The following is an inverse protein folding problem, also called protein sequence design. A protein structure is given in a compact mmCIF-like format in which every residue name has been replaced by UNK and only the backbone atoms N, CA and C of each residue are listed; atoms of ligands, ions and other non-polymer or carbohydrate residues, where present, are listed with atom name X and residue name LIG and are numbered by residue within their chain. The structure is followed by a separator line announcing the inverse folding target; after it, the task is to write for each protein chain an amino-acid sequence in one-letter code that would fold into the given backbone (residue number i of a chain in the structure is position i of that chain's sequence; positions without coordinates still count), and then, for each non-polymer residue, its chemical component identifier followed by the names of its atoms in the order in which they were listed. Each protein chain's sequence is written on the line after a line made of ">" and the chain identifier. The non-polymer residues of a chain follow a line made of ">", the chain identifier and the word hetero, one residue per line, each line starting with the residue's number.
data_IF_501058868401
#
_entry.id   IF_501058868401
#
_cell.length_a   1.000
_cell.length_b   1.000
_cell.length_c   1.000
_cell.angle_alpha   90.00
_cell.angle_beta   90.00
_cell.angle_gamma   90.00
#
_symmetry.space_group_name_H-M   'P 1'
#
loop_
_entity.id
_entity.type
_entity.pdbx_description
1 polymer ?
#
# COMPACT_ATOMS: atom_id res chain seq x y z
N UNK A 1 -2.70 1.74 -28.47
CA UNK A 1 -2.21 1.66 -27.43
C UNK A 1 -2.58 1.13 -26.29
N UNK A 2 -2.17 0.25 -25.58
CA UNK A 2 -2.34 -0.78 -24.03
C UNK A 2 -2.21 1.06 -22.91
N UNK A 3 -3.38 0.86 -22.12
CA UNK A 3 -3.28 1.93 -21.05
C UNK A 3 -3.39 0.72 -20.18
N UNK A 4 -2.50 1.13 -19.03
CA UNK A 4 -2.38 0.43 -17.33
C UNK A 4 -3.92 0.61 -16.77
N UNK A 5 -4.74 1.59 -17.38
CA UNK A 5 -6.23 1.10 -16.36
C UNK A 5 -6.99 0.35 -17.40
N UNK A 6 -6.94 -0.19 -18.10
CA UNK A 6 -7.79 -1.06 -18.97
C UNK A 6 -6.96 -2.57 -18.20
N UNK A 7 -5.62 -2.88 -18.34
CA UNK A 7 -5.23 -3.78 -17.43
C UNK A 7 -5.31 -3.75 -16.15
N UNK A 8 -5.03 -2.71 -15.32
CA UNK A 8 -6.23 -2.54 -14.07
C UNK A 8 -7.64 -3.32 -13.97
N UNK A 9 -8.54 -2.51 -15.17
CA UNK A 9 -9.60 -3.40 -15.06
C UNK A 9 -9.99 -4.59 -15.37
N UNK A 10 -8.86 -5.35 -16.47
CA UNK A 10 -9.06 -7.00 -16.37
C UNK A 10 -8.16 -7.20 -15.06
N UNK A 11 -7.27 -6.85 -14.18
CA UNK A 11 -7.22 -7.47 -12.80
C UNK A 11 -8.28 -7.89 -12.03
N UNK A 12 -9.35 -6.91 -11.92
CA UNK A 12 -10.17 -6.32 -10.86
C UNK A 12 -11.30 -7.37 -11.68
N UNK A 13 -11.64 -7.64 -12.86
CA UNK A 13 -12.84 -8.45 -13.36
C UNK A 13 -12.12 -10.14 -13.15
N UNK A 14 -11.16 -10.39 -12.89
CA UNK A 14 -10.18 -11.85 -13.14
C UNK A 14 -10.35 -11.85 -11.58
N UNK A 15 -10.60 -10.85 -10.34
CA UNK A 15 -10.20 -11.49 -8.84
C UNK A 15 -8.34 -11.44 -8.96
N UNK A 16 -7.48 -10.81 -9.79
CA UNK A 16 -6.12 -10.87 -9.48
C UNK A 16 -5.65 -10.34 -8.37
N UNK A 17 -4.53 -10.85 -8.06
CA UNK A 17 -3.77 -9.90 -6.63
C UNK A 17 -2.79 -9.31 -7.43
N UNK A 18 -1.90 -9.69 -8.58
CA UNK A 18 -1.03 -8.54 -8.82
C UNK A 18 -0.63 -8.83 -10.67
N UNK A 19 -0.48 -7.66 -10.96
CA UNK A 19 -0.07 -7.71 -12.82
C UNK A 19 1.30 -7.24 -12.30
N UNK A 20 2.54 -8.03 -13.34
CA UNK A 20 3.51 -7.49 -13.80
C UNK A 20 3.65 -7.41 -15.26
N UNK A 21 4.25 -6.07 -15.42
CA UNK A 21 4.77 -5.68 -16.91
C UNK A 21 6.34 -5.61 -16.85
N UNK A 22 6.94 -6.75 -17.73
CA UNK A 22 8.38 -6.77 -18.02
C UNK A 22 8.34 -6.86 -19.36
N UNK A 23 9.73 -6.56 -19.88
CA UNK A 23 10.04 -6.69 -21.22
C UNK A 23 10.10 -8.00 -22.01
N UNK A 24 9.71 -8.57 -23.22
CA UNK A 24 10.05 -9.33 -23.48
C UNK A 24 8.77 -10.79 -23.35
N UNK A 25 7.86 -10.34 -21.97
CA UNK A 25 6.90 -10.80 -21.76
C UNK A 25 5.34 -10.24 -21.98
N UNK A 26 4.26 -10.61 -22.52
CA UNK A 26 2.77 -10.25 -22.70
C UNK A 26 2.57 -9.31 -20.80
N UNK A 27 1.67 -8.72 -20.72
CA UNK A 27 1.10 -8.39 -19.20
C UNK A 27 0.58 -9.78 -18.70
N UNK A 28 1.13 -10.18 -17.36
CA UNK A 28 0.86 -11.31 -16.88
C UNK A 28 -0.04 -10.39 -15.59
N UNK A 29 -1.24 -11.03 -15.32
CA UNK A 29 -2.17 -11.38 -14.07
C UNK A 29 -1.87 -12.37 -13.15
N UNK A 30 -1.71 -12.14 -11.52
CA UNK A 30 -1.83 -13.28 -10.81
C UNK A 30 -3.09 -13.85 -10.14
N UNK A 31 -3.79 -14.74 -10.78
CA UNK A 31 -5.10 -15.37 -10.60
C UNK A 31 -5.07 -16.48 -9.50
N UNK A 32 -5.27 -16.57 -8.29
CA UNK A 32 -5.47 -17.51 -7.52
C UNK A 32 -3.79 -18.32 -7.28
N UNK A 33 -2.56 -17.73 -7.08
CA UNK A 33 -1.85 -17.79 -6.76
C UNK A 33 -0.78 -18.06 -8.32
N UNK A 34 -1.81 -18.01 -9.68
CA UNK A 34 -0.72 -18.26 -10.94
C UNK A 34 -0.74 -17.16 -11.90
N UNK A 35 0.32 -17.27 -12.48
CA UNK A 35 0.21 -16.35 -13.35
C UNK A 35 0.02 -16.93 -14.76
N UNK A 36 -0.99 -15.93 -15.45
CA UNK A 36 -1.58 -15.82 -16.52
C UNK A 36 -1.52 -14.96 -16.99
N UNK A 37 -1.55 -14.85 -18.75
CA UNK A 37 -1.55 -13.66 -19.30
C UNK A 37 -2.36 -13.48 -19.85
N UNK A 38 -2.73 -11.74 -20.21
CA UNK A 38 -4.11 -11.14 -20.22
C UNK A 38 -4.03 -11.55 -21.52
N UNK A 39 -5.52 -12.15 -22.19
CA UNK A 39 -6.18 -12.33 -23.52
C UNK A 39 -6.15 -11.09 -24.61
N UNK A 40 -5.36 -11.56 -25.83
CA UNK A 40 -4.96 -10.36 -26.41
C UNK A 40 -3.72 -9.55 -26.45
N UNK A 41 -3.33 -9.52 -25.24
CA UNK A 41 -1.89 -8.16 -25.12
C UNK A 41 -0.71 -8.68 -25.42
N UNK A 42 -0.25 -8.49 -26.25
CA UNK A 42 1.24 -8.33 -26.81
C UNK A 42 2.29 -8.71 -26.11
N UNK A 43 3.02 -8.99 -26.32
CA UNK A 43 4.63 -8.81 -26.07
C UNK A 43 5.07 -7.79 -25.79
N UNK A 44 5.99 -7.16 -24.25
CA UNK A 44 5.92 -5.84 -24.04
C UNK A 44 7.46 -5.37 -24.80
N UNK A 45 7.60 -4.58 -25.30
CA UNK A 45 8.77 -4.01 -25.89
C UNK A 45 9.36 -3.31 -25.04
N UNK A 46 10.73 -2.30 -24.73
CA UNK A 46 11.44 -1.75 -23.87
C UNK A 46 10.27 -0.27 -23.77
N UNK A 47 10.46 0.48 -25.07
CA UNK A 47 9.58 1.46 -25.40
C UNK A 47 8.22 1.59 -23.98
N UNK A 48 7.32 0.49 -24.66
CA UNK A 48 6.43 0.15 -23.84
C UNK A 48 6.55 -0.20 -22.14
N UNK A 49 6.92 -0.41 -21.76
CA UNK A 49 7.32 -0.68 -20.59
C UNK A 49 7.56 0.19 -19.93
N UNK A 50 8.37 1.01 -20.49
CA UNK A 50 9.00 2.48 -20.00
C UNK A 50 7.88 3.19 -19.69
N UNK A 51 7.34 3.68 -21.17
CA UNK A 51 6.05 4.38 -20.90
C UNK A 51 4.92 4.22 -20.23
N UNK A 52 4.30 2.62 -20.02
CA UNK A 52 3.54 2.45 -18.42
C UNK A 52 4.35 3.32 -17.53
N UNK A 53 5.31 2.38 -16.85
CA UNK A 53 5.85 2.94 -15.40
C UNK A 53 6.04 4.39 -15.54
N UNK A 54 6.46 4.89 -16.65
CA UNK A 54 7.10 6.52 -16.58
C UNK A 54 5.59 7.42 -15.95
N UNK A 55 4.74 6.75 -16.90
CA UNK A 55 3.14 7.76 -16.91
C UNK A 55 2.65 7.47 -15.49
N UNK A 56 3.12 6.80 -14.66
CA UNK A 56 2.24 6.57 -13.09
C UNK A 56 3.02 7.16 -12.21
N UNK A 57 4.88 7.98 -12.27
CA UNK A 57 5.49 8.53 -11.49
C UNK A 57 5.66 10.12 -11.57
N UNK A 58 6.08 10.60 -10.68
CA UNK A 58 6.07 11.77 -10.56
C UNK A 58 7.49 11.95 -10.83
N UNK A 59 8.26 13.23 -11.43
CA UNK A 59 9.42 14.08 -11.40
C UNK A 59 10.09 13.04 -10.49
N UNK A 60 10.28 13.40 -9.34
CA UNK A 60 10.80 13.07 -7.79
C UNK A 60 10.92 11.33 -7.88
N UNK A 61 9.54 10.60 -8.43
CA UNK A 61 10.03 9.38 -8.28
C UNK A 61 10.67 8.60 -9.64
N UNK A 62 10.39 9.40 -10.48
CA UNK A 62 11.43 8.65 -11.68
C UNK A 62 12.52 9.23 -11.21
N UNK A 63 13.55 10.36 -10.77
CA UNK A 63 14.68 10.71 -10.50
C UNK A 63 14.94 9.52 -9.38
N UNK A 64 14.18 9.09 -8.51
CA UNK A 64 14.73 8.04 -7.30
C UNK A 64 14.75 6.99 -8.35
N UNK A 65 13.86 6.29 -8.93
CA UNK A 65 14.03 5.00 -9.51
C UNK A 65 15.17 5.47 -11.05
N UNK A 66 15.58 6.09 -11.70
CA UNK A 66 16.90 6.29 -12.65
C UNK A 66 18.22 6.45 -11.34
N UNK A 67 18.45 6.70 -10.60
CA UNK A 67 18.84 6.63 -9.30
C UNK A 67 19.37 5.61 -8.41
N UNK A 68 18.47 4.84 -7.82
CA UNK A 68 18.15 3.56 -6.98
C UNK A 68 18.15 2.41 -7.58
N UNK A 69 17.94 2.58 -8.83
CA UNK A 69 17.15 1.20 -9.71
C UNK A 69 15.65 0.74 -9.39
N UNK A 70 15.48 0.85 -8.03
CA UNK A 70 13.97 0.43 -7.80
C UNK A 70 13.52 1.80 -6.41
N UNK A 71 11.98 1.41 -6.75
CA UNK A 71 11.20 2.00 -6.22
C UNK A 71 9.39 1.48 -5.82
N UNK A 72 9.35 1.47 -4.28
CA UNK A 72 8.43 1.43 -3.86
C UNK A 72 7.14 2.58 -4.04
N UNK A 73 5.91 2.58 -3.93
CA UNK A 73 4.75 3.48 -4.14
C UNK A 73 3.56 3.05 -3.82
N UNK A 74 2.80 3.82 -3.62
CA UNK A 74 0.74 3.62 -4.18
C UNK A 74 0.86 4.58 -5.26
N UNK A 75 -0.05 3.59 -5.75
CA UNK A 75 -0.59 3.86 -7.41
C UNK A 75 -2.34 4.29 -6.96
N UNK A 76 -3.03 5.24 -7.48
CA UNK A 76 -4.43 5.26 -6.73
C UNK A 76 -4.72 5.53 -8.40
N UNK A 77 -6.33 5.00 -8.82
CA UNK A 77 -6.88 5.16 -9.97
C UNK A 77 -8.51 5.64 -9.96
N UNK A 78 -8.53 6.58 -9.74
CA UNK A 78 -10.04 7.47 -9.58
C UNK A 78 -11.38 6.18 -10.18
N UNK A 79 -12.02 5.93 -9.41
CA UNK A 79 -13.25 4.81 -10.26
C UNK A 79 -13.31 3.62 -10.16
N UNK A 80 -11.80 2.72 -10.12
CA UNK A 80 -10.71 1.51 -9.94
C UNK A 80 -10.44 0.97 -8.66
N UNK A 81 -9.14 1.97 -7.78
CA UNK A 81 -9.14 1.08 -6.89
C UNK A 81 -7.63 1.86 -6.47
N UNK A 82 -6.74 1.49 -5.33
CA UNK A 82 -5.39 1.47 -5.20
C UNK A 82 -4.33 0.17 -5.48
N UNK A 83 -3.74 0.55 -5.65
CA UNK A 83 -2.09 -0.36 -6.02
C UNK A 83 -1.28 -0.46 -5.31
N UNK A 84 -0.04 -1.62 -4.93
CA UNK A 84 1.18 -0.56 -4.24
C UNK A 84 2.20 -1.46 -5.72
N UNK A 85 2.73 -0.15 -6.12
CA UNK A 85 3.39 -0.59 -7.54
C UNK A 85 5.40 -0.83 -6.56
N UNK A 86 6.12 -1.79 -7.36
CA UNK A 86 7.38 -1.86 -6.86
C UNK A 86 7.60 -1.72 -8.81
N UNK A 87 8.78 -0.83 -8.61
CA UNK A 87 9.20 -0.47 -9.99
C UNK A 87 10.40 -0.79 -10.38
N UNK A 88 11.09 -1.09 -10.96
CA UNK A 88 12.84 -1.74 -11.58
C UNK A 88 13.58 -1.45 -12.26
N UNK A 89 14.56 -2.30 -12.12
CA UNK A 89 15.44 -1.92 -13.66
C UNK A 89 15.80 -3.49 -13.33
N UNK A 90 15.72 -4.15 -14.63
CA UNK A 90 16.14 -5.71 -15.20
C UNK A 90 16.82 -5.97 -16.06
N UNK A 91 17.90 -6.09 -16.41
CA UNK A 91 18.67 -6.44 -17.58
C UNK A 91 18.54 -5.02 -18.45
N UNK A 92 18.54 -4.00 -18.13
CA UNK A 92 18.91 -2.86 -18.78
C UNK A 92 17.14 -2.15 -18.92
N UNK A 93 16.64 -3.30 -18.73
CA UNK A 93 15.14 -2.76 -19.26
C UNK A 93 13.90 -2.06 -17.91
N UNK A 94 13.14 -1.62 -18.17
CA UNK A 94 12.03 -1.22 -16.78
C UNK A 94 11.39 -1.94 -16.56
N UNK A 95 10.50 -2.90 -15.37
CA UNK A 95 9.69 -3.82 -15.21
C UNK A 95 8.86 -3.17 -13.71
N UNK A 96 7.93 -3.68 -13.74
CA UNK A 96 7.03 -3.39 -12.60
C UNK A 96 6.09 -4.32 -12.17
N UNK A 97 5.88 -4.58 -11.07
CA UNK A 97 4.79 -5.04 -10.32
C UNK A 97 3.92 -4.73 -9.19
N UNK A 98 2.38 -4.34 -10.01
CA UNK A 98 1.55 -3.74 -8.79
C UNK A 98 0.76 -5.00 -8.36
N UNK A 99 0.24 -4.54 -7.06
CA UNK A 99 -0.61 -5.41 -6.11
C UNK A 99 -1.82 -4.68 -5.90
N UNK A 100 -3.23 -5.17 -5.81
CA UNK A 100 -4.16 -4.61 -5.34
C UNK A 100 -4.24 -4.70 -4.17
N UNK A 101 -4.90 -3.18 -3.70
CA UNK A 101 -5.01 -2.65 -2.17
C UNK A 101 -6.85 -2.95 -1.61
N UNK A 102 -6.60 -3.40 -0.95
CA UNK A 102 -8.11 -3.40 -1.05
C UNK A 102 -8.96 -2.00 -0.28
N UNK A 103 -9.86 -1.69 -0.90
CA UNK A 103 -10.58 -0.56 -0.53
C UNK A 103 -11.34 -0.37 0.72
N UNK A 104 -12.01 -1.82 1.37
CA UNK A 104 -13.08 -2.29 1.89
C UNK A 104 -12.22 -2.72 3.43
N UNK A 105 -11.79 -1.70 4.38
CA UNK A 105 -11.68 -2.00 5.78
C UNK A 105 -12.88 -3.08 6.22
N UNK A 106 -12.59 -4.38 6.87
CA UNK A 106 -13.48 -4.79 7.31
C UNK A 106 -13.92 -4.75 8.83
N UNK A 107 -14.41 -4.58 9.39
CA UNK A 107 -14.89 -4.75 10.60
C UNK A 107 -14.28 -5.77 11.31
N UNK A 108 -14.12 -4.71 12.42
CA UNK A 108 -13.10 -5.91 13.47
C UNK A 108 -14.00 -7.57 13.82
N UNK A 109 -15.15 -7.30 13.67
CA UNK A 109 -16.35 -8.81 14.60
C UNK A 109 -15.94 -9.29 13.01
N UNK A 110 -15.91 -8.98 11.74
CA UNK A 110 -16.06 -10.08 10.82
C UNK A 110 -14.61 -10.58 10.76
N UNK A 111 -13.59 -10.60 11.08
CA UNK A 111 -12.29 -10.85 11.32
C UNK A 111 -12.38 -12.04 12.42
N UNK A 112 -13.13 -12.99 12.63
CA UNK A 112 -13.26 -13.38 13.92
C UNK A 112 -12.07 -13.35 15.43
N UNK A 113 -11.37 -12.49 15.61
CA UNK A 113 -10.72 -12.10 16.24
C UNK A 113 -11.54 -12.30 17.83
N UNK A 114 -10.85 -12.86 18.76
CA UNK A 114 -11.48 -12.60 20.33
C UNK A 114 -11.94 -11.18 20.82
N UNK A 115 -12.61 -10.44 21.49
CA UNK A 115 -13.33 -9.84 22.29
C UNK A 115 -12.27 -8.65 22.76
N UNK A 116 -10.88 -9.67 22.98
CA UNK A 116 -10.01 -8.69 24.22
C UNK A 116 -9.32 -7.22 22.51
N UNK A 117 -9.56 -7.50 21.45
CA UNK A 117 -8.72 -6.64 20.69
C UNK A 117 -9.75 -5.21 20.69
N UNK A 118 -11.05 -5.63 20.88
CA UNK A 118 -11.76 -4.18 21.33
C UNK A 118 -11.12 -3.13 22.01
N UNK A 119 -10.85 -4.16 23.44
CA UNK A 119 -10.61 -3.48 24.96
C UNK A 119 -8.85 -2.95 24.47
N UNK A 120 -8.56 -3.52 23.90
CA UNK A 120 -6.91 -2.75 23.06
C UNK A 120 -7.36 -1.61 22.60
N UNK A 121 -8.10 -1.15 21.99
CA UNK A 121 -8.69 0.03 21.34
C UNK A 121 -9.23 0.97 22.20
N UNK A 122 -9.90 0.56 23.26
CA UNK A 122 -10.01 1.48 23.97
C UNK A 122 -8.94 2.54 25.00
N UNK A 123 -7.78 1.46 25.27
CA UNK A 123 -6.28 1.77 26.21
C UNK A 123 -6.07 3.29 25.84
N UNK A 124 -6.20 4.03 26.56
CA UNK A 124 -5.71 5.58 26.56
C UNK A 124 -4.18 6.15 26.30
N UNK A 125 -3.40 5.13 26.43
CA UNK A 125 -1.96 5.17 26.25
C UNK A 125 -1.45 3.84 26.27
N UNK A 126 -0.08 3.03 25.62
CA UNK A 126 0.38 2.01 25.79
C UNK A 126 1.09 1.96 24.45
N UNK A 127 1.54 0.82 23.91
CA UNK A 127 2.07 0.06 23.04
C UNK A 127 1.50 -1.22 23.02
N UNK A 128 0.71 -1.83 21.27
CA UNK A 128 0.32 -2.55 21.07
C UNK A 128 1.20 -2.63 20.23
N UNK A 129 1.75 -4.22 19.60
CA UNK A 129 2.23 -4.96 18.71
C UNK A 129 1.32 -6.25 18.27
N UNK A 130 0.89 -5.61 16.96
CA UNK A 130 0.50 -6.98 16.04
C UNK A 130 1.93 -7.37 15.31
N UNK A 131 1.88 -8.89 15.98
CA UNK A 131 2.75 -9.39 15.06
C UNK A 131 2.13 -11.13 13.90
N UNK A 132 3.00 -11.29 13.71
CA UNK A 132 2.89 -12.54 12.24
C UNK A 132 3.59 -12.71 11.47
N UNK A 133 3.72 -13.83 10.74
CA UNK A 133 4.59 -13.52 9.12
C UNK A 133 3.57 -12.75 8.00
N UNK A 134 4.40 -12.94 6.97
CA UNK A 134 3.86 -12.05 5.65
C UNK A 134 2.52 -12.96 5.20
N UNK A 135 1.19 -11.91 5.16
CA UNK A 135 0.21 -12.93 4.54
C UNK A 135 -0.72 -12.98 5.85
N UNK A 136 -0.10 -13.33 7.57
CA UNK A 136 -0.98 -13.60 8.26
C UNK A 136 -2.53 -12.95 8.85
N UNK A 137 -2.63 -10.82 7.96
CA UNK A 137 -3.92 -10.38 8.51
C UNK A 137 -3.39 -9.35 9.64
N UNK A 138 -1.70 -9.19 9.54
CA UNK A 138 -1.63 -8.22 10.18
C UNK A 138 -2.12 -6.73 10.05
N UNK A 139 -1.74 -6.33 9.29
CA UNK A 139 -2.40 -4.91 8.02
C UNK A 139 -3.65 -4.81 8.33
N UNK A 140 -4.80 -5.74 8.04
CA UNK A 140 -6.18 -6.06 8.15
C UNK A 140 -6.65 -5.79 9.83
N UNK A 141 -5.97 -6.29 10.25
CA UNK A 141 -6.55 -6.69 11.85
C UNK A 141 -6.31 -4.90 12.37
N UNK A 142 -4.96 -4.18 12.09
CA UNK A 142 -4.80 -2.94 12.67
C UNK A 142 -5.52 -1.80 11.93
N UNK A 143 -6.10 -2.44 10.63
CA UNK A 143 -6.79 -1.62 9.86
C UNK A 143 -8.37 -1.35 10.73
N UNK A 144 -8.68 -2.72 10.79
CA UNK A 144 -9.96 -2.77 11.39
C UNK A 144 -9.96 -2.28 12.69
N UNK A 145 -8.91 -2.23 13.43
CA UNK A 145 -8.54 -1.50 14.86
C UNK A 145 -8.58 -0.10 15.05
N UNK A 146 -7.81 0.16 13.78
CA UNK A 146 -7.75 2.06 13.81
C UNK A 146 -9.58 2.53 13.39
N UNK A 147 -9.89 1.40 12.85
CA UNK A 147 -11.09 1.88 12.30
C UNK A 147 -12.17 1.65 13.66
N UNK A 148 -12.46 1.31 14.34
CA UNK A 148 -12.90 0.78 15.48
C UNK A 148 -12.36 2.26 16.39
N UNK A 149 -11.50 2.43 16.85
CA UNK A 149 -10.91 3.79 17.33
C UNK A 149 -11.61 5.13 16.63
N UNK A 150 -11.39 4.90 15.29
CA UNK A 150 -12.04 6.23 14.87
C UNK A 150 -13.64 6.10 15.11
N UNK A 151 -13.89 5.25 15.24
CA UNK A 151 -15.83 5.26 15.07
C UNK A 151 -16.35 5.68 16.70
N UNK A 152 -15.10 5.52 17.51
CA UNK A 152 -15.76 5.68 19.16
C UNK A 152 -14.85 6.58 19.98
N UNK A 153 -13.83 6.91 19.38
CA UNK A 153 -13.03 8.26 20.27
C UNK A 153 -13.65 9.63 19.36
N UNK A 154 -12.47 10.61 19.93
CA UNK A 154 -12.76 11.81 19.19
C UNK A 154 -11.40 12.52 19.21
N UNK A 155 -10.32 11.71 18.84
CA UNK A 155 -9.05 11.75 19.24
C UNK A 155 -8.30 11.93 17.53
N UNK A 156 -6.71 12.21 17.50
CA UNK A 156 -6.20 12.58 16.29
C UNK A 156 -5.06 11.04 16.07
N UNK A 157 -5.16 10.54 14.84
CA UNK A 157 -4.92 9.37 14.76
C UNK A 157 -3.94 9.45 13.73
N UNK A 158 -2.42 9.83 13.64
CA UNK A 158 -1.61 9.91 12.72
C UNK A 158 -1.04 8.73 12.44
N UNK A 159 -1.02 7.53 11.22
CA UNK A 159 -0.31 6.48 10.24
C UNK A 159 1.03 6.79 9.88
N UNK A 160 1.76 6.10 10.37
CA UNK A 160 3.10 6.10 9.23
C UNK A 160 3.31 4.73 8.58
N UNK A 161 3.53 4.87 7.15
CA UNK A 161 3.20 3.57 6.41
C UNK A 161 3.96 3.41 5.36
N UNK A 162 4.58 2.35 5.42
CA UNK A 162 5.58 2.46 3.83
C UNK A 162 4.99 0.93 2.83
N UNK A 163 3.82 1.19 1.57
CA UNK A 163 3.20 2.22 1.40
C UNK A 163 2.12 2.18 2.47
N UNK A 164 1.06 3.06 2.10
CA UNK A 164 -0.23 3.07 3.03
C UNK A 164 -1.06 2.27 2.23
N UNK A 165 -1.82 1.10 2.78
CA UNK A 165 -2.36 -0.10 2.54
C UNK A 165 -4.20 0.38 2.74
N UNK A 166 -4.30 0.46 3.55
CA UNK A 166 -6.03 0.95 4.08
C UNK A 166 -6.06 2.60 4.07
N UNK A 167 -7.04 3.06 3.11
CA UNK A 167 -7.46 4.68 3.53
C UNK A 167 -8.57 4.54 4.76
N UNK A 168 -8.47 5.55 5.26
CA UNK A 168 -9.14 5.81 6.47
C UNK A 168 -9.50 6.89 6.23
N UNK A 169 -11.27 6.92 6.45
CA UNK A 169 -11.83 8.37 6.12
C UNK A 169 -12.31 8.83 7.62
N UNK A 170 -12.06 10.14 7.74
CA UNK A 170 -12.34 11.07 8.85
C UNK A 170 -13.64 9.90 9.07
N UNK A 171 -14.18 10.05 10.90
CA UNK A 171 -15.69 9.92 11.49
C UNK A 171 -15.05 10.43 12.44
N UNK A 172 -15.35 10.04 14.04
CA UNK A 172 -14.84 10.38 14.48
C UNK A 172 -13.82 11.92 15.47
N UNK A 173 -12.67 10.73 14.32
CA UNK A 173 -11.49 10.88 14.66
C UNK A 173 -10.67 11.90 13.19
N UNK A 174 -9.79 12.75 13.68
CA UNK A 174 -9.20 13.44 12.68
C UNK A 174 -8.07 12.20 12.41
N UNK A 175 -7.82 12.16 10.84
CA UNK A 175 -7.05 11.00 10.99
C UNK A 175 -5.93 11.64 9.61
N UNK A 176 -4.54 11.49 10.15
CA UNK A 176 -3.39 11.81 8.96
C UNK A 176 -2.82 10.82 8.49
N UNK A 177 -2.63 10.11 7.41
CA UNK A 177 -1.81 9.24 6.98
C UNK A 177 -0.83 9.64 6.04
N UNK A 178 0.57 9.10 6.27
CA UNK A 178 1.81 9.79 5.91
C UNK A 178 2.47 8.30 5.49
N UNK A 179 2.54 7.96 3.62
CA UNK A 179 3.42 7.29 3.24
C UNK A 179 5.21 7.58 3.30
N UNK A 180 5.76 6.43 3.80
CA UNK A 180 6.99 6.73 3.56
C UNK A 180 7.58 7.32 2.01
N UNK A 181 8.41 7.88 1.85
CA UNK A 181 8.85 8.22 0.58
C UNK A 181 7.98 9.22 -0.61
N UNK A 182 6.91 9.43 -0.05
CA UNK A 182 6.28 10.54 -0.69
C UNK A 182 5.72 11.66 0.53
N UNK A 183 4.93 11.53 1.58
CA UNK A 183 4.59 12.61 2.50
C UNK A 183 5.83 12.60 3.71
N UNK A 184 6.83 11.67 3.99
CA UNK A 184 7.96 12.11 5.07
C UNK A 184 9.05 11.16 4.06
N UNK A 185 10.65 11.64 4.71
CA UNK A 185 11.71 10.50 4.26
C UNK A 185 11.81 9.84 4.97
N UNK A 186 11.23 9.05 5.61
CA UNK A 186 11.72 7.91 6.51
C UNK A 186 10.62 7.89 7.60
N UNK A 187 10.53 6.86 8.47
CA UNK A 187 9.99 6.31 9.84
C UNK A 187 10.26 7.46 10.72
N UNK A 188 11.88 7.43 10.80
CA UNK A 188 12.44 7.98 11.91
C UNK A 188 12.32 9.69 12.10
N UNK A 189 12.14 10.47 11.05
CA UNK A 189 11.83 11.28 10.54
C UNK A 189 10.28 11.90 11.23
N UNK A 190 9.58 10.85 10.51
CA UNK A 190 7.86 11.00 10.95
C UNK A 190 8.09 10.88 12.01
N UNK A 191 8.35 10.10 12.85
CA UNK A 191 8.03 9.59 14.36
C UNK A 191 8.59 10.99 15.31
N UNK A 192 9.92 11.94 14.84
CA UNK A 192 10.03 12.65 15.37
C UNK A 192 9.67 14.20 15.40
N UNK A 193 8.87 14.03 14.27
CA UNK A 193 7.58 14.85 13.86
C UNK A 193 6.47 14.87 14.23
N UNK A 194 6.08 13.71 14.33
CA UNK A 194 4.68 13.45 15.56
C UNK A 194 4.73 13.70 16.77
N UNK A 195 5.43 14.28 17.31
CA UNK A 195 5.42 14.40 19.10
C UNK A 195 4.97 15.93 18.72
N UNK A 196 4.74 16.46 17.77
CA UNK A 196 4.93 17.87 17.59
C UNK A 196 3.47 18.23 16.87
N UNK A 197 3.03 17.28 16.74
CA UNK A 197 1.38 17.26 15.30
C UNK A 197 0.05 16.81 16.39
N UNK A 198 0.63 16.61 17.71
CA UNK A 198 -0.56 16.36 18.76
C UNK A 198 -1.18 15.38 18.34
N UNK A 199 -0.66 13.98 17.95
CA UNK A 199 -1.54 13.02 18.00
C UNK A 199 -1.67 11.82 19.11
N UNK A 200 -3.18 11.67 19.55
CA UNK A 200 -3.25 10.33 20.54
C UNK A 200 -3.41 8.93 19.94
N UNK A 201 -3.28 9.07 18.91
CA UNK A 201 -2.80 7.47 18.15
C UNK A 201 -1.80 7.40 16.88
N UNK A 202 -0.63 6.49 17.45
CA UNK A 202 0.11 6.57 16.41
C UNK A 202 0.22 5.17 15.75
N UNK A 203 -0.24 5.31 14.47
CA UNK A 203 -0.08 3.93 13.63
C UNK A 203 1.74 3.73 13.41
N UNK A 204 2.42 2.89 13.47
CA UNK A 204 3.59 2.93 12.65
C UNK A 204 3.31 1.45 12.26
N UNK A 205 4.11 1.33 10.67
CA UNK A 205 3.92 0.48 10.04
C UNK A 205 5.24 -0.66 10.26
N UNK A 206 5.24 -1.38 9.13
CA UNK A 206 6.62 -2.41 9.49
C UNK A 206 7.75 -1.86 9.92
N UNK A 207 8.12 -2.30 11.14
CA UNK A 207 9.07 -1.68 11.63
C UNK A 207 10.15 -2.98 10.99
N UNK A 208 10.69 -2.71 10.38
CA UNK A 208 12.12 -3.42 9.23
C UNK A 208 13.00 -2.90 10.18
N UNK A 209 13.63 -1.83 10.70
CA UNK A 209 14.82 -1.45 11.20
C UNK A 209 15.13 -0.82 12.35
N UNK A 210 16.33 -1.07 12.52
CA UNK A 210 16.33 -0.66 13.90
C UNK A 210 16.31 0.84 14.70
N UNK A 211 16.26 1.80 13.50
CA UNK A 211 15.95 2.95 13.69
C UNK A 211 14.44 3.34 13.75
N UNK A 212 13.56 2.55 13.88
CA UNK A 212 11.83 2.10 13.47
C UNK A 212 11.51 1.71 15.01
N UNK A 213 12.41 1.26 16.00
CA UNK A 213 12.44 0.70 16.98
C UNK A 213 12.79 1.35 18.52
#
# INVERSE_FOLDING_TARGET
>A
MIELRELFSEMLRKDASDLHIVVGAPPQIRVRGALQTIPGAETLQPEQTRELVFGILTNEQRQRLEVQWEIDFSYAVPGLGRWRVNAFFQRGAIGAAFRVIPEKIKPLSDLGVPDVLYKLCELPRGLVLVTGPTGSGKSTTLASMIDVINEQRDDHILTVEDPIEFIHKHKNCIINQREVGADTDGFARALKSALRQDPDVILVGEMRDLETI
#
